data_IF_144624950252
#
_entry.id   IF_144624950252
#
_cell.length_a   1.000
_cell.length_b   1.000
_cell.length_c   1.000
_cell.angle_alpha   90.00
_cell.angle_beta   90.00
_cell.angle_gamma   90.00
#
_symmetry.space_group_name_H-M   'P 1'
#
loop_
_entity.id
_entity.type
_entity.pdbx_description
1 polymer ?
#
# COMPACT_ATOMS: atom_id res chain seq x y z
N UNK A 1 -44.39 -15.10 38.71
CA UNK A 1 -43.39 -14.36 37.69
C UNK A 1 -44.96 -13.58 37.45
N UNK A 2 -44.95 -12.09 37.86
CA UNK A 2 -45.90 -11.70 37.34
C UNK A 2 -46.26 -11.15 36.13
N UNK A 3 -47.67 -11.65 35.56
CA UNK A 3 -48.23 -11.43 34.31
C UNK A 3 -48.63 -10.40 34.56
N UNK A 4 -47.43 -9.48 33.76
CA UNK A 4 -48.00 -7.68 33.09
C UNK A 4 -48.38 -7.98 31.69
N UNK A 5 -49.32 -7.51 31.55
CA UNK A 5 -49.84 -7.62 30.29
C UNK A 5 -49.01 -6.97 28.96
N UNK A 6 -48.26 -7.77 27.99
CA UNK A 6 -47.15 -7.02 26.92
C UNK A 6 -47.88 -6.04 26.42
N UNK A 7 -49.43 -5.94 26.49
CA UNK A 7 -49.90 -4.48 25.66
C UNK A 7 -49.51 -3.12 26.67
N UNK A 8 -49.38 -3.04 27.68
CA UNK A 8 -49.79 -2.25 28.85
C UNK A 8 -48.37 -1.89 28.91
N UNK A 9 -47.27 -2.42 28.55
CA UNK A 9 -45.78 -2.32 28.71
C UNK A 9 -45.57 -1.89 27.57
N UNK A 10 -45.97 -2.46 26.40
CA UNK A 10 -45.93 -1.83 24.90
C UNK A 10 -45.85 -0.02 25.22
N UNK A 11 -47.72 -0.29 25.53
CA UNK A 11 -48.47 1.40 25.44
C UNK A 11 -47.53 2.65 26.54
N UNK A 12 -46.75 1.98 27.67
CA UNK A 12 -46.26 2.51 28.56
C UNK A 12 -44.40 3.18 27.84
N UNK A 13 -43.76 2.23 26.87
CA UNK A 13 -42.84 2.97 26.37
C UNK A 13 -42.53 3.82 24.97
N UNK A 14 -43.75 3.40 24.47
CA UNK A 14 -44.85 4.13 23.37
C UNK A 14 -44.70 5.49 24.07
N UNK A 15 -45.30 5.83 24.96
CA UNK A 15 -45.43 7.34 25.80
C UNK A 15 -43.98 7.91 26.00
N UNK A 16 -43.43 7.16 26.18
CA UNK A 16 -41.97 7.45 26.00
C UNK A 16 -40.84 7.82 24.80
N UNK A 17 -41.53 7.75 23.50
CA UNK A 17 -41.06 7.91 22.51
C UNK A 17 -40.52 6.63 22.10
N UNK A 18 -40.37 5.60 22.66
CA UNK A 18 -40.12 4.14 21.72
C UNK A 18 -40.75 4.18 20.66
N UNK A 19 -40.21 3.43 19.63
CA UNK A 19 -40.50 2.55 18.73
C UNK A 19 -41.73 1.44 18.77
N UNK A 20 -42.99 1.32 18.82
CA UNK A 20 -43.50 0.19 18.87
C UNK A 20 -43.18 -1.51 19.30
N UNK A 21 -42.60 -1.19 17.50
CA UNK A 21 -42.23 -2.52 17.06
C UNK A 21 -40.51 -3.21 17.48
N UNK A 22 -39.72 -2.24 17.85
CA UNK A 22 -38.72 -2.29 18.56
C UNK A 22 -39.14 -2.96 20.24
N UNK A 23 -39.83 -2.21 20.87
CA UNK A 23 -40.58 -2.73 22.22
C UNK A 23 -40.92 -4.29 22.18
N UNK A 24 -42.03 -4.44 21.00
CA UNK A 24 -42.51 -5.21 20.69
C UNK A 24 -41.41 -6.48 20.49
N UNK A 25 -40.71 -6.50 19.60
CA UNK A 25 -39.19 -6.98 19.16
C UNK A 25 -38.34 -7.67 20.32
N UNK A 26 -38.42 -7.02 21.76
CA UNK A 26 -37.67 -7.13 22.62
C UNK A 26 -38.22 -8.08 23.51
N UNK A 27 -39.19 -7.69 23.61
CA UNK A 27 -40.75 -8.50 24.31
C UNK A 27 -40.70 -9.79 23.85
N UNK A 28 -40.83 -9.89 22.54
CA UNK A 28 -41.08 -11.17 21.91
C UNK A 28 -39.48 -12.01 22.29
N UNK A 29 -38.53 -11.24 21.85
CA UNK A 29 -37.05 -11.95 21.76
C UNK A 29 -36.97 -12.37 23.93
N UNK A 30 -37.32 -11.97 24.26
CA UNK A 30 -37.19 -12.32 26.15
C UNK A 30 -38.47 -13.56 26.14
N UNK A 31 -39.45 -13.62 25.61
CA UNK A 31 -40.51 -14.65 25.43
C UNK A 31 -39.78 -15.96 25.02
N UNK A 32 -39.08 -15.72 23.95
CA UNK A 32 -38.55 -16.54 23.04
C UNK A 32 -37.20 -17.20 24.03
N UNK A 33 -36.65 -16.70 24.49
CA UNK A 33 -34.96 -17.32 24.62
C UNK A 33 -34.93 -16.64 26.41
N UNK A 34 -35.47 -16.03 27.11
CA UNK A 34 -34.99 -15.43 28.12
C UNK A 34 -34.53 -14.21 28.42
N UNK A 35 -33.54 -13.86 27.21
CA UNK A 35 -32.94 -12.57 26.82
C UNK A 35 -33.20 -11.55 26.21
N UNK A 36 -33.13 -10.29 26.66
CA UNK A 36 -33.13 -8.77 26.42
C UNK A 36 -32.49 -8.49 25.48
N UNK A 37 -30.67 -8.44 25.67
CA UNK A 37 -29.99 -8.25 24.99
C UNK A 37 -30.16 -8.66 23.33
N UNK A 38 -29.33 -7.55 22.64
CA UNK A 38 -29.23 -8.32 21.55
C UNK A 38 -28.51 -9.07 20.57
N UNK A 39 -27.98 -9.71 20.32
CA UNK A 39 -27.00 -10.52 19.98
C UNK A 39 -27.04 -9.44 18.48
N UNK A 40 -25.49 -9.25 18.90
CA UNK A 40 -24.79 -8.54 17.20
C UNK A 40 -24.83 -9.24 16.24
N UNK A 41 -24.88 -8.93 14.74
CA UNK A 41 -24.91 -9.89 13.85
C UNK A 41 -24.10 -10.17 13.62
N UNK A 42 -23.61 -11.27 13.80
CA UNK A 42 -22.18 -11.97 12.96
C UNK A 42 -22.46 -12.26 11.60
N UNK A 43 -22.45 -11.47 11.38
CA UNK A 43 -22.88 -11.82 9.51
C UNK A 43 -22.46 -12.86 9.35
N UNK A 44 -22.73 -13.53 7.88
CA UNK A 44 -22.39 -14.79 7.62
C UNK A 44 -21.23 -14.88 7.15
N UNK A 45 -20.79 -16.07 7.21
CA UNK A 45 -19.53 -16.39 7.01
C UNK A 45 -19.13 -16.56 5.38
N UNK A 46 -18.31 -15.51 4.83
CA UNK A 46 -18.04 -15.88 3.11
C UNK A 46 -17.57 -17.47 3.20
N UNK A 47 -18.35 -17.17 2.14
CA UNK A 47 -18.23 -18.59 1.40
C UNK A 47 -16.53 -18.73 0.91
N UNK A 48 -16.29 -19.94 0.62
CA UNK A 48 -14.94 -20.36 0.36
C UNK A 48 -14.85 -19.75 -1.44
N UNK A 49 -15.88 -19.85 -2.05
CA UNK A 49 -15.99 -19.14 -2.85
C UNK A 49 -16.37 -18.20 -3.16
N UNK A 50 -16.79 -17.04 -2.38
CA UNK A 50 -16.68 -16.15 -2.38
C UNK A 50 -15.14 -15.26 -2.64
N UNK A 51 -14.12 -16.06 -1.19
CA UNK A 51 -12.73 -15.92 -0.80
C UNK A 51 -12.09 -15.87 -2.28
N UNK A 52 -12.46 -16.96 -3.10
CA UNK A 52 -11.74 -17.13 -4.14
C UNK A 52 -11.61 -16.43 -5.40
N UNK A 53 -13.01 -15.40 -5.56
CA UNK A 53 -13.63 -14.69 -6.62
C UNK A 53 -12.74 -12.99 -6.25
N UNK A 54 -12.83 -13.01 -4.61
CA UNK A 54 -12.60 -11.77 -4.47
C UNK A 54 -10.64 -11.79 -4.29
N UNK A 55 -9.91 -12.62 -4.28
CA UNK A 55 -8.64 -12.85 -4.28
C UNK A 55 -8.24 -12.81 -5.83
N UNK A 56 -8.91 -13.13 -6.83
CA UNK A 56 -8.96 -12.94 -8.40
C UNK A 56 -9.04 -12.05 -9.25
N UNK A 57 -10.28 -10.86 -8.43
CA UNK A 57 -10.56 -9.60 -8.84
C UNK A 57 -9.14 -9.17 -8.16
N UNK A 58 -8.64 -8.99 -6.90
CA UNK A 58 -7.64 -8.11 -6.78
C UNK A 58 -6.01 -8.59 -7.06
N UNK A 59 -6.10 -9.85 -7.84
CA UNK A 59 -4.56 -9.86 -8.47
C UNK A 59 -4.81 -9.69 -10.00
N UNK A 60 -6.19 -9.40 -10.64
CA UNK A 60 -7.08 -8.75 -11.95
C UNK A 60 -6.65 -7.11 -11.94
N UNK A 61 -6.87 -6.41 -11.00
CA UNK A 61 -7.13 -4.90 -10.69
C UNK A 61 -5.73 -4.58 -10.07
N UNK A 62 -4.95 -5.56 -9.75
CA UNK A 62 -3.40 -4.78 -9.55
C UNK A 62 -2.52 -4.54 -10.46
N UNK A 63 -2.98 -4.81 -11.76
CA UNK A 63 -2.16 -4.21 -12.80
C UNK A 63 -3.57 -3.23 -13.41
N UNK A 64 -3.20 -2.37 -13.28
CA UNK A 64 -4.30 -1.19 -13.80
C UNK A 64 -3.85 -1.38 -15.50
N UNK A 65 -5.21 -1.83 -16.25
CA UNK A 65 -5.27 -1.72 -18.10
C UNK A 65 -4.32 -0.03 -18.44
N UNK A 66 -4.75 0.47 -17.53
CA UNK A 66 -4.77 2.06 -17.93
C UNK A 66 -2.87 2.42 -17.97
N UNK A 67 -2.72 1.91 -16.66
CA UNK A 67 -1.15 1.96 -16.94
C UNK A 67 -0.28 1.26 -18.35
N UNK A 68 -0.51 0.32 -18.42
CA UNK A 68 -0.41 -0.70 -19.26
C UNK A 68 0.00 0.43 -20.75
N UNK A 69 -1.39 0.80 -21.10
CA UNK A 69 -1.88 1.36 -21.89
C UNK A 69 -0.80 2.53 -21.85
N UNK A 70 -1.56 3.41 -21.18
CA UNK A 70 -0.14 4.74 -21.06
C UNK A 70 1.63 4.58 -21.57
N UNK A 71 2.06 3.70 -20.38
CA UNK A 71 3.71 3.38 -20.51
C UNK A 71 3.52 2.73 -21.63
N UNK A 72 3.07 1.24 -21.85
CA UNK A 72 3.75 0.61 -22.77
C UNK A 72 3.28 0.76 -24.37
N UNK A 73 2.14 1.20 -24.52
CA UNK A 73 1.03 1.24 -25.67
C UNK A 73 1.74 2.87 -25.81
N UNK A 74 1.49 3.99 -25.38
CA UNK A 74 1.37 5.31 -25.79
C UNK A 74 2.34 5.64 -25.62
N UNK A 75 4.00 5.18 -24.86
CA UNK A 75 5.08 5.59 -24.30
C UNK A 75 4.76 6.97 -23.61
N UNK A 76 3.94 7.00 -22.79
CA UNK A 76 3.70 8.28 -22.34
C UNK A 76 4.10 8.15 -20.88
N UNK A 77 5.35 8.59 -20.47
CA UNK A 77 6.09 8.68 -19.63
C UNK A 77 5.67 9.49 -18.54
N UNK A 78 5.12 8.87 -17.66
CA UNK A 78 4.95 10.45 -16.31
C UNK A 78 5.80 10.08 -15.39
N UNK A 79 6.77 12.05 -15.44
CA UNK A 79 7.65 12.14 -14.61
C UNK A 79 7.32 12.59 -13.60
N UNK A 80 7.74 12.12 -12.04
CA UNK A 80 7.47 12.36 -10.88
C UNK A 80 8.18 13.55 -10.57
N UNK A 81 7.96 14.74 -10.49
CA UNK A 81 9.16 16.19 -9.71
C UNK A 81 9.17 15.65 -8.71
N UNK A 82 10.85 15.50 -8.20
CA UNK A 82 11.83 15.48 -7.06
C UNK A 82 12.23 16.83 -7.00
N UNK A 83 11.98 17.01 -5.63
CA UNK A 83 12.62 18.26 -5.09
C UNK A 83 13.75 18.00 -5.27
N UNK A 84 14.51 19.68 -5.48
CA UNK A 84 16.40 19.08 -5.88
C UNK A 84 16.64 19.19 -4.11
N UNK A 85 17.34 18.46 -4.06
CA UNK A 85 18.22 17.94 -2.52
C UNK A 85 18.28 19.67 -2.74
N UNK A 86 18.43 20.13 -0.89
CA UNK A 86 18.24 21.37 -0.46
C UNK A 86 19.88 21.36 -0.22
N UNK A 87 20.33 22.33 -0.41
CA UNK A 87 22.14 22.70 -0.47
C UNK A 87 22.67 22.98 1.46
N UNK A 88 23.17 21.95 1.66
CA UNK A 88 23.89 21.79 3.15
C UNK A 88 24.59 22.31 3.18
N UNK A 89 25.31 22.79 4.13
CA UNK A 89 26.77 23.85 4.54
C UNK A 89 27.84 22.60 3.97
N UNK A 90 27.86 21.60 4.40
CA UNK A 90 28.95 20.12 4.45
C UNK A 90 28.65 19.43 2.93
N UNK A 91 28.01 19.87 1.95
CA UNK A 91 27.56 19.48 0.90
C UNK A 91 28.71 19.31 0.19
N UNK A 92 29.56 19.87 0.04
CA UNK A 92 31.27 19.88 -0.69
C UNK A 92 32.18 18.61 -0.27
N UNK A 93 32.17 18.57 1.19
CA UNK A 93 32.94 17.67 1.95
C UNK A 93 32.35 16.29 1.68
N UNK A 94 30.98 15.95 1.63
CA UNK A 94 30.50 15.04 1.22
C UNK A 94 30.82 14.41 -0.10
N UNK A 95 30.53 15.21 -0.84
CA UNK A 95 31.04 15.15 -2.30
C UNK A 95 31.85 14.84 -2.82
N UNK A 96 32.82 15.38 -2.14
CA UNK A 96 34.61 14.89 -2.25
C UNK A 96 34.89 13.30 -1.98
N UNK A 97 34.47 13.02 -0.56
CA UNK A 97 34.23 11.70 -0.24
C UNK A 97 33.66 10.95 -0.71
N UNK A 98 32.53 11.35 -1.24
CA UNK A 98 31.60 10.41 -2.18
C UNK A 98 32.83 9.81 -3.33
N UNK A 99 33.27 11.29 -3.43
CA UNK A 99 33.73 10.86 -5.58
C UNK A 99 35.01 9.97 -5.29
N UNK A 100 35.82 10.19 -4.26
CA UNK A 100 37.17 9.30 -3.78
C UNK A 100 37.09 7.80 -3.31
N UNK A 101 35.53 7.40 -2.54
CA UNK A 101 34.97 5.63 -2.69
C UNK A 101 34.40 5.50 -3.53
N UNK A 102 34.15 6.16 -4.56
CA UNK A 102 33.66 5.70 -6.30
C UNK A 102 34.85 5.55 -6.77
N UNK A 103 36.33 6.45 -7.10
CA UNK A 103 37.02 6.27 -7.41
C UNK A 103 38.15 4.93 -7.13
N UNK A 104 38.33 5.13 -5.28
CA UNK A 104 38.19 3.80 -5.26
C UNK A 104 37.83 2.35 -5.75
N UNK A 105 36.20 2.34 -5.33
CA UNK A 105 35.89 1.41 -6.00
C UNK A 105 36.26 0.68 -7.07
N UNK A 106 36.52 1.49 -8.34
CA UNK A 106 36.22 1.12 -9.62
C UNK A 106 37.81 0.99 -10.25
N UNK A 107 38.94 2.16 -9.57
CA UNK A 107 40.69 1.36 -9.66
C UNK A 107 40.62 0.35 -9.00
N UNK A 108 40.17 -0.43 -8.53
CA UNK A 108 40.30 -1.91 -7.51
C UNK A 108 40.60 -2.69 -9.11
N UNK A 109 39.73 -2.71 -10.20
CA UNK A 109 39.90 -3.20 -11.00
C UNK A 109 41.03 -3.10 -11.83
N UNK A 110 42.29 -3.97 -12.00
CA UNK A 110 43.10 -3.56 -12.53
C UNK A 110 43.87 -2.65 -13.52
N UNK A 111 44.83 -1.38 -13.25
CA UNK A 111 44.67 -0.78 -14.13
C UNK A 111 46.04 -1.09 -14.47
N UNK A 112 45.70 -1.86 -15.96
CA UNK A 112 46.88 -2.09 -16.58
C UNK A 112 47.36 -0.90 -17.38
N UNK A 113 48.48 -0.26 -17.19
CA UNK A 113 49.32 0.44 -17.52
C UNK A 113 50.24 -0.55 -18.71
N UNK A 114 49.89 0.03 -19.96
CA UNK A 114 50.99 -0.75 -21.10
C UNK A 114 51.88 0.43 -21.18
N UNK A 115 53.24 -0.33 -20.51
CA UNK A 115 54.42 0.12 -20.84
C UNK A 115 55.21 0.75 -22.23
N UNK A 116 54.23 0.38 -22.90
CA UNK A 116 54.99 0.65 -24.51
C UNK A 116 55.80 2.19 -24.41
N UNK A 117 56.71 1.62 -24.66
CA UNK A 117 58.15 2.30 -24.74
C UNK A 117 58.37 2.63 -25.91
N UNK A 118 57.92 3.91 -25.96
CA UNK A 118 57.93 4.65 -27.62
C UNK A 118 59.45 4.78 -28.06
N UNK A 119 60.01 4.08 -28.77
CA UNK A 119 61.39 3.91 -29.10
C UNK A 119 61.56 5.01 -30.13
N UNK A 120 61.93 6.33 -29.91
CA UNK A 120 62.13 6.87 -31.35
C UNK A 120 63.27 6.24 -31.93
N UNK A 121 62.25 6.27 -32.69
CA UNK A 121 63.16 5.39 -34.23
C UNK A 121 63.69 6.77 -34.96
N UNK A 122 64.90 7.46 -34.79
CA UNK A 122 65.50 8.43 -35.18
C UNK A 122 66.12 7.77 -36.23
N UNK A 123 64.63 8.90 -37.62
CA UNK A 123 65.39 8.29 -39.10
C UNK A 123 66.56 8.86 -39.26
N UNK A 124 67.04 7.59 -39.53
CA UNK A 124 68.72 7.98 -40.12
C UNK A 124 68.72 8.16 -41.46
N UNK A 125 69.15 9.96 -40.89
CA UNK A 125 69.48 11.27 -42.24
C UNK A 125 70.36 10.14 -43.35
N UNK A 126 69.48 9.86 -44.79
CA UNK A 126 70.16 10.30 -46.01
C UNK A 126 70.72 11.75 -46.22
N UNK A 127 72.32 11.42 -46.72
CA UNK A 127 72.43 11.72 -47.88
C UNK A 127 73.59 10.07 -48.55
#
# INVERSE_FOLDING_TARGET
>A
MAKGDAKSTIQHFVKEGRRQTTVFQIIKRYKDTGKAEYAPFLGHQISKQMLKTQKKIETHFSKCPMSDIKVKKLGIRAQTQKKAPKYVKDQERRTKTGLRNIYKKTLRKTLVIDDETYVVLEPKGQP
#
